data_IF_137434581794
#
_entry.id   IF_137434581794
#
_cell.length_a   1.000
_cell.length_b   1.000
_cell.length_c   1.000
_cell.angle_alpha   90.00
_cell.angle_beta   90.00
_cell.angle_gamma   90.00
#
_symmetry.space_group_name_H-M   'P 1'
#
loop_
_entity.id
_entity.type
_entity.pdbx_description
1 polymer ?
#
# COMPACT_ATOMS: atom_id res chain seq x y z
N UNK A 1 -25.81 12.65 -21.88
CA UNK A 1 -25.32 13.90 -22.66
C UNK A 1 -25.29 14.93 -21.71
N UNK A 2 -24.05 16.02 -21.90
CA UNK A 2 -24.10 17.60 -21.18
C UNK A 2 -24.79 18.09 -22.38
N UNK A 3 -24.73 19.11 -22.11
CA UNK A 3 -25.46 20.51 -22.17
C UNK A 3 -24.42 20.74 -23.89
N UNK A 4 -23.27 20.66 -23.66
CA UNK A 4 -22.04 20.97 -24.31
C UNK A 4 -21.07 19.72 -24.58
N UNK A 5 -21.25 18.64 -24.22
CA UNK A 5 -20.22 17.53 -24.88
C UNK A 5 -21.26 16.34 -24.74
N UNK A 6 -20.75 15.32 -25.68
CA UNK A 6 -21.34 13.65 -25.77
C UNK A 6 -19.78 12.88 -25.72
N UNK A 7 -19.74 12.33 -24.94
CA UNK A 7 -18.92 11.60 -24.06
C UNK A 7 -19.49 9.69 -24.75
N UNK A 8 -18.29 9.08 -25.25
CA UNK A 8 -18.84 7.79 -25.26
C UNK A 8 -17.95 6.91 -24.34
N UNK A 9 -17.34 7.02 -23.98
CA UNK A 9 -16.68 6.44 -22.92
C UNK A 9 -16.42 6.57 -21.42
N UNK A 10 -15.58 5.84 -19.98
CA UNK A 10 -15.61 6.73 -19.10
C UNK A 10 -13.84 7.10 -19.22
N UNK A 11 -12.99 7.10 -20.32
CA UNK A 11 -11.81 7.90 -20.50
C UNK A 11 -12.06 8.99 -20.71
N UNK A 12 -13.14 9.33 -21.70
CA UNK A 12 -13.47 10.28 -22.15
C UNK A 12 -14.33 11.25 -21.17
N UNK A 13 -14.79 10.43 -20.16
CA UNK A 13 -15.84 11.50 -19.09
C UNK A 13 -14.81 11.75 -17.86
N UNK A 14 -13.62 11.25 -17.66
CA UNK A 14 -12.05 11.55 -17.06
C UNK A 14 -11.76 12.74 -17.44
N UNK A 15 -11.34 12.97 -18.71
CA UNK A 15 -10.60 13.52 -19.39
C UNK A 15 -11.53 15.35 -19.18
N UNK A 16 -12.80 14.85 -19.88
CA UNK A 16 -13.90 16.32 -19.65
C UNK A 16 -13.80 16.58 -18.50
N UNK A 17 -13.90 16.41 -17.27
CA UNK A 17 -13.93 16.18 -15.56
C UNK A 17 -12.50 17.14 -15.45
N UNK A 18 -11.42 16.38 -15.75
CA UNK A 18 -10.18 17.13 -16.09
C UNK A 18 -10.22 18.45 -16.73
N UNK A 19 -10.35 18.52 -17.67
CA UNK A 19 -10.38 20.08 -18.59
C UNK A 19 -11.32 21.02 -17.51
N UNK A 20 -12.30 20.75 -16.97
CA UNK A 20 -13.46 21.35 -15.81
C UNK A 20 -12.96 21.88 -14.81
N UNK A 21 -11.72 21.20 -14.49
CA UNK A 21 -10.85 21.70 -13.46
C UNK A 21 -9.87 23.08 -13.55
N UNK A 22 -9.53 23.13 -14.75
CA UNK A 22 -8.84 24.33 -15.24
C UNK A 22 -7.38 24.15 -15.08
N UNK A 23 -6.97 23.52 -14.84
CA UNK A 23 -5.58 23.03 -14.28
C UNK A 23 -4.82 23.93 -14.75
N UNK A 24 -3.88 24.36 -13.96
CA UNK A 24 -2.59 25.65 -14.00
C UNK A 24 -1.43 25.30 -13.44
N UNK A 25 -0.08 25.35 -13.78
CA UNK A 25 0.94 25.29 -13.75
C UNK A 25 1.54 25.57 -12.37
N UNK A 26 0.58 26.15 -11.27
CA UNK A 26 1.10 25.83 -10.12
C UNK A 26 -0.01 25.24 -9.25
N UNK A 27 -0.33 24.29 -10.18
CA UNK A 27 -1.16 23.05 -9.63
C UNK A 27 -0.33 21.52 -9.62
N UNK A 28 -0.98 20.99 -8.45
CA UNK A 28 -0.14 19.44 -8.57
C UNK A 28 -1.24 18.61 -8.38
N UNK A 29 -1.44 17.50 -9.02
CA UNK A 29 -2.61 16.43 -9.45
C UNK A 29 -1.40 15.45 -8.63
N UNK A 30 -2.51 14.58 -7.57
CA UNK A 30 -1.39 13.81 -6.57
C UNK A 30 -2.30 12.27 -7.33
N UNK A 31 -1.66 11.36 -7.63
CA UNK A 31 -1.96 10.21 -8.09
C UNK A 31 -1.87 8.78 -6.93
N UNK A 32 -3.16 8.30 -6.15
CA UNK A 32 -2.59 7.83 -4.88
C UNK A 32 -2.88 5.94 -6.18
N UNK A 33 -4.11 6.19 -6.81
CA UNK A 33 -4.13 4.80 -7.82
C UNK A 33 -3.95 4.94 -9.46
N UNK A 34 -3.97 4.65 -9.81
CA UNK A 34 -3.94 4.84 -12.08
C UNK A 34 -5.02 4.16 -12.62
N UNK A 35 -5.55 2.78 -12.01
CA UNK A 35 -6.28 2.09 -12.58
C UNK A 35 -7.41 2.85 -13.89
N UNK A 36 -7.58 2.55 -14.81
CA UNK A 36 -8.13 3.26 -15.92
C UNK A 36 -8.11 4.99 -16.13
N UNK A 37 -7.57 5.32 -14.80
CA UNK A 37 -7.87 7.20 -15.30
C UNK A 37 -5.87 7.26 -15.39
N UNK A 38 -4.52 6.48 -15.24
CA UNK A 38 -3.27 7.12 -15.08
C UNK A 38 -3.20 7.71 -16.78
N UNK A 39 -3.68 7.50 -18.02
CA UNK A 39 -3.64 7.57 -19.11
C UNK A 39 -4.65 9.09 -19.34
N UNK A 40 -5.95 9.09 -18.80
CA UNK A 40 -6.59 10.47 -18.81
C UNK A 40 -6.07 11.76 -18.11
N UNK A 41 -5.53 11.02 -16.89
CA UNK A 41 -4.80 12.19 -16.18
C UNK A 41 -3.23 12.65 -16.89
N UNK A 42 -2.54 11.85 -17.54
CA UNK A 42 -1.43 12.15 -18.11
C UNK A 42 -1.61 13.17 -19.22
N UNK A 43 -2.67 12.79 -20.17
CA UNK A 43 -3.12 13.79 -21.29
C UNK A 43 -3.74 15.11 -21.22
N UNK A 44 -4.35 15.20 -20.01
CA UNK A 44 -5.22 16.47 -19.27
C UNK A 44 -4.79 16.94 -18.91
N UNK A 45 -3.45 16.81 -17.72
CA UNK A 45 -2.96 17.40 -16.27
C UNK A 45 -2.39 19.43 -17.09
N UNK A 46 -2.88 18.95 -18.48
CA UNK A 46 -2.57 21.04 -18.85
C UNK A 46 -0.95 21.06 -18.14
N UNK A 47 -0.56 22.39 -17.65
CA UNK A 47 0.46 22.54 -17.15
C UNK A 47 0.71 22.60 -15.72
N UNK A 48 -0.02 21.67 -15.35
CA UNK A 48 -0.08 21.46 -13.88
C UNK A 48 1.66 20.20 -13.55
N UNK A 49 1.74 19.81 -12.31
CA UNK A 49 2.98 19.03 -12.08
C UNK A 49 1.57 17.82 -11.81
N UNK A 50 2.70 16.36 -11.76
CA UNK A 50 2.04 15.34 -11.23
C UNK A 50 2.88 14.65 -11.03
N UNK A 51 2.17 14.38 -9.30
CA UNK A 51 3.04 13.13 -8.49
C UNK A 51 1.80 11.75 -8.47
N UNK A 52 3.18 10.77 -8.00
CA UNK A 52 2.64 9.40 -8.18
C UNK A 52 2.34 8.82 -6.69
N UNK A 53 1.77 8.19 -5.94
CA UNK A 53 2.18 7.74 -4.62
C UNK A 53 2.37 6.26 -4.39
N UNK A 54 3.01 5.72 -4.35
CA UNK A 54 4.13 4.62 -4.19
C UNK A 54 3.34 3.71 -3.35
N UNK A 55 2.04 3.04 -2.92
CA UNK A 55 1.57 2.40 -1.24
C UNK A 55 1.87 1.35 -1.14
N UNK A 56 2.52 -0.18 -2.19
CA UNK A 56 3.14 -1.03 -1.41
C UNK A 56 4.55 -1.38 -2.27
N UNK A 57 4.61 -2.55 -1.98
CA UNK A 57 5.83 -3.37 -2.78
C UNK A 57 5.46 -2.73 -4.66
N UNK A 58 6.55 -2.35 -5.19
CA UNK A 58 6.39 -1.68 -6.75
C UNK A 58 6.48 -2.71 -7.63
N UNK A 59 7.31 -3.91 -7.45
CA UNK A 59 7.72 -4.96 -8.52
C UNK A 59 7.71 -6.17 -7.66
N UNK A 60 7.94 -7.51 -8.69
CA UNK A 60 7.64 -9.01 -8.28
C UNK A 60 9.42 -9.14 -8.06
N UNK A 61 9.64 -9.32 -6.72
CA UNK A 61 10.82 -9.83 -6.39
C UNK A 61 11.33 -11.67 -7.15
N UNK A 62 10.47 -12.06 -6.91
CA UNK A 62 10.47 -13.05 -7.86
C UNK A 62 10.88 -13.71 -9.28
N UNK A 63 10.22 -12.64 -10.12
CA UNK A 63 10.16 -12.63 -11.47
C UNK A 63 11.65 -11.37 -11.97
N UNK A 64 12.13 -11.19 -11.16
CA UNK A 64 13.43 -9.69 -11.45
C UNK A 64 14.62 -10.66 -11.59
N UNK A 65 14.97 -10.24 -12.42
CA UNK A 65 16.65 -10.42 -13.13
C UNK A 65 17.40 -9.13 -13.27
N UNK A 66 18.69 -9.59 -13.86
CA UNK A 66 19.65 -8.21 -13.92
C UNK A 66 19.38 -7.28 -14.86
N UNK A 67 18.16 -8.09 -16.26
CA UNK A 67 17.82 -7.38 -17.25
C UNK A 67 16.72 -6.86 -17.27
N UNK A 68 16.05 -8.15 -16.52
CA UNK A 68 14.28 -7.70 -16.52
C UNK A 68 14.11 -7.33 -15.26
N UNK A 69 12.61 -6.70 -15.28
CA UNK A 69 12.09 -6.33 -13.60
C UNK A 69 10.39 -6.26 -14.32
N UNK A 70 10.09 -6.75 -13.44
CA UNK A 70 8.26 -7.19 -13.36
C UNK A 70 7.95 -6.20 -12.33
N UNK A 71 7.21 -4.80 -12.93
CA UNK A 71 6.53 -3.90 -11.84
C UNK A 71 5.29 -4.56 -11.61
N UNK A 72 4.81 -4.02 -10.07
CA UNK A 72 3.54 -4.34 -9.72
C UNK A 72 2.59 -3.80 -10.56
N UNK A 73 1.36 -4.42 -10.97
CA UNK A 73 0.62 -4.19 -12.08
C UNK A 73 -0.44 -2.62 -11.82
N UNK A 74 -0.30 -2.47 -10.49
CA UNK A 74 -1.04 -0.93 -10.08
C UNK A 74 0.20 0.10 -10.68
N UNK A 75 1.54 -0.22 -11.00
CA UNK A 75 2.59 1.10 -11.12
C UNK A 75 3.12 1.07 -12.59
N UNK A 76 2.87 -0.38 -13.14
CA UNK A 76 3.47 -0.44 -14.43
C UNK A 76 3.30 1.08 -15.08
N UNK A 77 1.89 1.30 -15.15
CA UNK A 77 1.75 2.29 -16.40
C UNK A 77 2.57 3.64 -15.90
N UNK A 78 2.59 3.93 -14.77
CA UNK A 78 3.44 5.00 -14.06
C UNK A 78 4.60 5.26 -14.82
N UNK A 79 5.40 3.80 -14.55
CA UNK A 79 7.09 3.42 -14.41
C UNK A 79 7.12 3.34 -15.56
N UNK A 80 6.56 2.90 -16.81
CA UNK A 80 6.71 2.93 -18.36
C UNK A 80 6.43 4.42 -18.73
N UNK A 81 5.76 5.33 -18.00
CA UNK A 81 5.56 6.54 -18.38
C UNK A 81 6.17 8.06 -17.77
N UNK A 82 7.13 7.05 -16.55
CA UNK A 82 7.73 8.07 -15.87
C UNK A 82 8.31 9.23 -16.00
N UNK A 83 8.58 9.07 -17.52
CA UNK A 83 9.28 11.01 -17.86
C UNK A 83 8.55 12.05 -18.12
N UNK A 84 6.76 11.13 -17.82
CA UNK A 84 5.94 12.42 -17.41
C UNK A 84 5.45 12.76 -15.94
N UNK A 85 6.12 12.16 -15.53
CA UNK A 85 5.98 12.57 -14.05
C UNK A 85 6.65 13.11 -13.43
N UNK A 86 6.68 14.29 -12.41
CA UNK A 86 7.62 15.15 -12.07
C UNK A 86 7.84 14.61 -10.76
N UNK A 87 7.28 13.82 -9.99
CA UNK A 87 8.03 13.08 -9.12
C UNK A 87 7.07 11.87 -8.50
N UNK A 88 7.61 11.02 -7.57
CA UNK A 88 7.51 10.17 -6.95
C UNK A 88 7.04 10.16 -5.17
N UNK A 89 6.16 9.63 -4.58
CA UNK A 89 6.43 9.61 -3.32
C UNK A 89 6.91 8.15 -3.00
N UNK A 90 7.48 7.52 -1.92
CA UNK A 90 7.15 5.86 -1.07
C UNK A 90 7.12 6.45 0.46
N UNK A 91 6.94 5.85 1.05
CA UNK A 91 6.85 5.55 2.47
C UNK A 91 7.64 5.70 3.40
N UNK A 92 9.03 5.15 2.60
CA UNK A 92 10.06 4.69 3.55
C UNK A 92 11.40 5.23 2.73
N UNK A 93 12.58 5.64 2.96
CA UNK A 93 13.72 5.84 2.75
C UNK A 93 14.17 4.45 1.98
N UNK A 94 14.13 3.49 2.82
CA UNK A 94 14.20 2.12 2.24
C UNK A 94 13.64 1.63 0.56
N UNK A 95 12.37 2.00 0.61
CA UNK A 95 11.76 1.77 -0.73
C UNK A 95 12.40 2.70 -1.92
N UNK A 96 12.70 4.04 -1.16
CA UNK A 96 13.31 5.28 -2.18
C UNK A 96 14.12 4.95 -3.04
N UNK A 97 15.08 4.38 -2.01
CA UNK A 97 16.76 4.10 -2.53
C UNK A 97 16.55 3.16 -3.64
N UNK A 98 15.31 2.08 -3.19
CA UNK A 98 15.30 0.63 -4.10
C UNK A 98 14.43 1.23 -5.48
N UNK A 99 13.78 2.11 -5.86
CA UNK A 99 12.80 2.66 -7.04
C UNK A 99 14.42 2.95 -7.66
N UNK A 100 14.71 4.36 -6.81
CA UNK A 100 15.90 4.92 -7.35
C UNK A 100 17.42 4.04 -8.56
N UNK A 101 17.14 3.11 -7.57
CA UNK A 101 18.24 2.13 -7.89
C UNK A 101 17.23 1.03 -9.25
N UNK A 102 16.54 0.94 -9.22
CA UNK A 102 15.89 -0.04 -10.64
C UNK A 102 15.44 0.72 -10.91
N UNK A 103 15.38 2.37 -11.02
CA UNK A 103 14.84 3.04 -12.27
C UNK A 103 16.33 3.24 -13.23
N UNK A 104 17.24 3.67 -12.15
CA UNK A 104 18.53 3.92 -13.05
C UNK A 104 19.12 2.18 -13.87
N UNK A 105 19.17 0.84 -13.14
CA UNK A 105 19.45 -0.41 -13.73
C UNK A 105 18.39 -0.22 -14.99
N UNK A 106 17.30 -0.81 -15.16
CA UNK A 106 16.42 -0.61 -15.87
C UNK A 106 15.87 0.13 -17.00
N UNK A 107 15.80 1.54 -16.45
CA UNK A 107 15.29 2.74 -17.38
C UNK A 107 16.48 3.39 -18.03
N UNK A 108 17.43 3.74 -17.21
CA UNK A 108 18.63 4.67 -17.66
C UNK A 108 18.25 6.08 -17.02
N UNK A 109 17.50 6.40 -16.33
CA UNK A 109 17.37 7.25 -15.59
C UNK A 109 17.11 7.76 -14.19
N UNK A 110 17.30 8.72 -13.52
CA UNK A 110 16.85 8.46 -12.31
C UNK A 110 15.98 9.40 -11.96
N UNK A 111 14.08 8.98 -11.49
CA UNK A 111 13.56 9.91 -11.06
C UNK A 111 13.34 10.63 -9.95
N UNK A 112 12.72 12.17 -9.79
CA UNK A 112 12.69 12.89 -8.50
C UNK A 112 11.58 11.93 -7.09
N UNK A 113 12.04 11.12 -6.15
CA UNK A 113 11.25 10.42 -5.35
C UNK A 113 11.94 11.32 -4.26
N UNK A 114 10.51 11.34 -3.38
CA UNK A 114 10.37 11.97 -1.84
C UNK A 114 9.95 10.46 -1.00
N UNK A 115 10.45 10.78 0.42
CA UNK A 115 10.16 9.72 1.85
C UNK A 115 8.77 10.74 2.19
N UNK A 116 7.90 10.32 2.03
CA UNK A 116 6.54 10.84 3.09
C UNK A 116 6.07 9.27 3.58
N UNK A 117 5.65 9.76 5.04
CA UNK A 117 5.77 8.82 5.67
C UNK A 117 3.87 8.28 5.21
N UNK A 118 3.25 7.72 5.27
CA UNK A 118 1.81 7.29 5.57
C UNK A 118 1.31 8.03 6.11
N UNK A 119 1.84 7.81 7.64
CA UNK A 119 1.34 8.47 8.74
C UNK A 119 2.32 8.83 9.64
N UNK A 120 1.34 9.96 11.26
CA UNK A 120 2.31 10.16 12.02
C UNK A 120 1.76 10.00 13.27
N UNK A 121 2.09 10.47 14.37
CA UNK A 121 1.53 10.65 15.56
C UNK A 121 1.67 11.96 16.20
N UNK A 122 1.05 12.43 16.67
CA UNK A 122 1.16 14.00 17.38
C UNK A 122 2.12 13.73 18.63
N UNK A 123 1.46 12.83 19.51
CA UNK A 123 2.63 12.53 20.38
C UNK A 123 2.77 11.29 21.05
N UNK A 124 4.08 10.96 21.38
CA UNK A 124 3.99 9.99 22.50
C UNK A 124 3.05 9.58 23.25
N UNK A 125 2.23 7.84 22.93
CA UNK A 125 1.68 7.74 24.17
C UNK A 125 2.75 7.08 25.32
N UNK A 126 2.06 7.57 26.50
CA UNK A 126 2.55 6.98 27.37
C UNK A 126 1.86 6.19 28.42
N UNK A 127 2.58 5.03 28.68
CA UNK A 127 0.95 3.92 29.43
C UNK A 127 0.70 4.60 31.13
N UNK A 128 0.10 4.81 30.92
CA UNK A 128 -1.11 5.43 32.66
C UNK A 128 -1.00 4.00 33.71
N UNK A 129 -1.06 2.85 32.94
CA UNK A 129 -1.34 1.60 34.10
C UNK A 129 0.01 0.56 33.76
N UNK A 130 0.23 -0.53 34.57
CA UNK A 130 1.01 -1.20 33.86
C UNK A 130 0.85 -2.11 33.16
N UNK A 131 1.74 -2.16 31.66
CA UNK A 131 1.52 -3.35 31.02
C UNK A 131 1.16 -4.85 30.96
N UNK A 132 -0.03 -5.35 30.62
CA UNK A 132 -0.22 -6.54 31.17
C UNK A 132 1.17 -7.75 30.63
N UNK A 133 1.98 -8.12 31.34
CA UNK A 133 3.13 -9.04 31.35
C UNK A 133 3.05 -9.99 30.11
N UNK A 134 3.82 -10.85 28.99
CA UNK A 134 3.63 -11.47 28.16
C UNK A 134 2.54 -11.56 27.36
N UNK A 135 1.90 -10.25 27.01
CA UNK A 135 0.52 -10.22 26.47
C UNK A 135 1.24 -9.75 24.87
N UNK A 136 0.57 -10.30 23.64
CA UNK A 136 0.75 -10.16 22.39
C UNK A 136 -0.62 -9.74 21.87
N UNK A 137 0.05 -8.58 20.64
CA UNK A 137 -1.56 -8.06 19.84
C UNK A 137 -0.90 -8.22 18.25
N UNK A 138 -1.84 -8.49 17.75
CA UNK A 138 -1.97 -8.10 16.03
C UNK A 138 -3.35 -7.29 15.73
N UNK A 139 -2.93 -6.27 14.98
CA UNK A 139 -3.91 -5.53 14.42
C UNK A 139 -3.47 -5.06 12.99
N UNK A 140 -4.70 -6.03 12.09
CA UNK A 140 -4.77 -6.12 10.69
C UNK A 140 -6.16 -6.41 9.99
N UNK A 141 -6.02 -6.25 9.35
CA UNK A 141 -7.13 -6.87 7.99
C UNK A 141 -6.63 -8.37 7.76
N UNK A 142 -8.39 -9.31 8.45
CA UNK A 142 -7.75 -11.16 8.59
C UNK A 142 -7.90 -11.26 7.06
N UNK A 143 -6.51 -11.01 6.49
CA UNK A 143 -6.21 -11.36 5.04
C UNK A 143 -4.99 -12.65 4.79
N UNK A 144 -5.26 -13.57 3.99
CA UNK A 144 -4.55 -14.56 3.71
C UNK A 144 -2.62 -13.79 3.82
N UNK A 145 -2.53 -12.80 3.19
CA UNK A 145 -1.29 -12.23 2.94
C UNK A 145 -0.62 -11.79 4.09
N UNK A 146 -1.31 -11.17 5.37
CA UNK A 146 -1.17 -11.20 6.77
C UNK A 146 -0.52 -12.38 7.06
N UNK A 147 -0.93 -13.85 7.20
CA UNK A 147 -0.24 -14.91 7.68
C UNK A 147 -0.91 -15.05 9.40
N UNK A 148 -1.30 -14.42 9.74
CA UNK A 148 -1.99 -14.56 11.06
C UNK A 148 -2.21 -15.87 11.75
N UNK A 149 -2.47 -16.79 10.95
CA UNK A 149 -2.34 -18.56 11.15
C UNK A 149 -1.07 -18.56 11.97
N UNK A 150 -0.47 -18.07 10.86
CA UNK A 150 1.28 -18.55 11.51
C UNK A 150 1.97 -18.31 13.05
N UNK A 151 1.10 -16.59 13.77
CA UNK A 151 1.08 -16.13 14.50
C UNK A 151 0.66 -16.75 15.57
N UNK A 152 -1.10 -17.31 15.19
CA UNK A 152 -1.97 -18.23 15.92
C UNK A 152 -1.00 -19.82 16.36
N UNK A 153 -0.13 -20.06 15.34
CA UNK A 153 0.61 -21.59 15.53
C UNK A 153 1.27 -20.93 16.63
N UNK A 154 2.22 -20.37 16.13
CA UNK A 154 3.49 -19.89 17.03
C UNK A 154 3.30 -19.36 19.14
N UNK A 155 1.93 -18.89 18.49
CA UNK A 155 1.77 -18.57 20.06
C UNK A 155 1.23 -20.00 21.00
N UNK A 156 0.63 -20.82 20.34
CA UNK A 156 -0.03 -22.43 20.66
C UNK A 156 1.31 -23.28 21.17
N UNK A 157 2.42 -22.59 20.45
CA UNK A 157 3.99 -23.60 21.12
C UNK A 157 4.33 -22.65 21.82
N UNK A 158 4.17 -21.52 21.66
CA UNK A 158 5.10 -20.89 22.69
C UNK A 158 4.42 -20.62 24.38
N UNK A 159 3.29 -20.83 24.42
CA UNK A 159 2.21 -21.14 25.80
C UNK A 159 2.76 -22.32 26.60
N UNK A 160 3.40 -23.37 25.77
CA UNK A 160 4.13 -24.62 27.16
C UNK A 160 5.27 -23.78 27.53
N UNK A 161 5.76 -22.96 26.81
CA UNK A 161 6.86 -22.20 28.06
C UNK A 161 6.93 -21.00 28.64
N UNK A 162 6.13 -20.33 28.46
CA UNK A 162 5.41 -19.57 28.81
C UNK A 162 3.52 -19.38 29.40
N UNK A 163 3.24 -19.73 30.23
CA UNK A 163 2.08 -20.27 30.32
C UNK A 163 0.54 -18.97 30.84
N UNK A 164 1.49 -17.69 31.10
CA UNK A 164 0.88 -16.64 30.94
C UNK A 164 0.34 -16.01 29.76
N UNK A 165 0.63 -16.21 28.79
CA UNK A 165 0.68 -15.59 27.22
C UNK A 165 -0.64 -15.72 26.71
N UNK A 166 -0.71 -13.94 26.27
CA UNK A 166 -2.11 -14.31 25.56
C UNK A 166 -1.60 -13.38 24.83
N UNK A 167 -2.68 -13.64 23.79
CA UNK A 167 -2.42 -12.93 22.22
C UNK A 167 -4.22 -12.59 21.81
N UNK A 168 -3.89 -11.36 21.28
CA UNK A 168 -5.00 -10.30 21.11
C UNK A 168 -5.48 -10.26 19.54
N UNK A 169 -6.08 -10.57 18.62
CA UNK A 169 -6.41 -10.19 17.52
C UNK A 169 -7.19 -9.25 16.82
N UNK A 170 -6.99 -8.28 16.51
CA UNK A 170 -7.79 -7.05 16.18
C UNK A 170 -8.03 -7.26 14.47
N UNK A 171 -9.06 -6.82 14.33
CA UNK A 171 -9.69 -6.62 12.88
C UNK A 171 -10.66 -7.85 12.34
N UNK A 172 -10.84 -7.84 10.79
CA UNK A 172 -12.18 -8.30 9.63
C UNK A 172 -11.42 -8.90 9.19
N UNK A 173 -11.58 -9.72 8.20
CA UNK A 173 -11.91 -10.31 6.50
C UNK A 173 -11.62 -11.45 6.36
N UNK A 174 -11.75 -12.31 5.39
CA UNK A 174 -11.97 -13.60 5.06
C UNK A 174 -10.91 -14.42 5.66
N UNK A 175 -10.07 -14.36 6.49
CA UNK A 175 -9.14 -15.34 6.85
C UNK A 175 -10.09 -15.83 8.28
N UNK A 176 -10.84 -14.97 8.94
CA UNK A 176 -11.45 -15.04 10.12
C UNK A 176 -12.34 -16.67 10.89
N UNK A 177 -12.71 -17.06 9.59
CA UNK A 177 -13.21 -18.99 9.95
C UNK A 177 -12.10 -19.82 10.06
N UNK A 178 -11.43 -19.31 9.28
CA UNK A 178 -9.74 -20.46 9.37
C UNK A 178 -9.47 -20.33 10.90
N UNK A 179 -8.93 -19.00 10.61
CA UNK A 179 -8.26 -18.66 12.42
C UNK A 179 -9.02 -19.05 13.55
N UNK A 180 -10.18 -19.28 13.66
CA UNK A 180 -11.37 -19.53 14.91
C UNK A 180 -11.25 -21.19 14.37
N UNK A 181 -11.27 -21.64 13.51
CA UNK A 181 -10.89 -23.02 13.40
C UNK A 181 -9.47 -23.94 13.81
N UNK A 182 -8.56 -22.88 13.63
CA UNK A 182 -6.97 -23.23 14.34
C UNK A 182 -7.26 -23.30 16.16
N UNK A 183 -8.03 -22.27 16.24
CA UNK A 183 -7.64 -21.59 17.67
C UNK A 183 -8.99 -22.85 18.66
N UNK A 184 -9.96 -23.40 17.88
CA UNK A 184 -10.55 -24.14 18.38
C UNK A 184 -10.16 -25.83 18.34
N UNK A 185 -9.53 -25.75 17.19
CA UNK A 185 -8.86 -27.48 17.25
C UNK A 185 -7.77 -27.82 17.91
N UNK A 186 -7.14 -26.68 18.80
CA UNK A 186 -5.58 -26.43 19.95
C UNK A 186 -6.49 -25.92 21.15
N UNK A 187 -7.48 -26.07 21.13
CA UNK A 187 -8.31 -25.64 22.86
C UNK A 187 -7.65 -24.16 23.45
N UNK A 188 -7.55 -23.08 22.50
CA UNK A 188 -6.48 -22.60 22.69
C UNK A 188 -7.57 -20.86 22.57
N UNK A 189 -8.77 -20.86 23.06
CA UNK A 189 -9.60 -20.19 22.80
C UNK A 189 -9.87 -19.18 24.32
N UNK A 190 -9.07 -20.00 25.48
CA UNK A 190 -9.07 -19.07 26.67
C UNK A 190 -8.20 -17.99 26.75
N UNK A 191 -6.46 -17.87 25.66
CA UNK A 191 -5.56 -17.06 25.80
C UNK A 191 -5.24 -16.77 24.34
N UNK A 192 -6.64 -17.05 23.11
CA UNK A 192 -6.03 -15.97 22.01
C UNK A 192 -7.25 -16.10 21.57
N UNK A 193 -7.57 -14.25 21.82
CA UNK A 193 -8.80 -13.80 21.46
C UNK A 193 -8.95 -13.01 20.15
N UNK A 194 -10.26 -12.87 19.86
CA UNK A 194 -10.38 -12.21 18.60
C UNK A 194 -11.75 -11.38 17.95
#
# INVERSE_FOLDING_TARGET
>A
MFEDAVLYNKTEFIAYFLQRLNLTRDDIVILDRASDIGQAVLQHKGDSKVGVVIHADHYSNNMMSEQHILWNNYYEYQFSKAKYIDFFITATDIQNHMVCRQFEQYQGYRPRVYTIPVGSIDALSYPTLSRKPYAMISASRLANEKHIDWLVKAVIVAKRQVPELTFDIYGEGSEKTRLRKIIDTHRAQDYIRY
#
